data_IF_780267674943
#
_entry.id   IF_780267674943
#
_cell.length_a   1.000
_cell.length_b   1.000
_cell.length_c   1.000
_cell.angle_alpha   90.00
_cell.angle_beta   90.00
_cell.angle_gamma   90.00
#
_symmetry.space_group_name_H-M   'P 1'
#
loop_
_entity.id
_entity.type
_entity.pdbx_description
1 polymer ?
#
# COMPACT_ATOMS: atom_id res chain seq x y z
N UNK A 1 8.82 -7.67 -10.35
CA UNK A 1 9.59 -6.38 -10.30
C UNK A 1 9.04 -5.44 -11.05
N UNK A 2 8.13 -4.50 -10.89
CA UNK A 2 7.62 -3.38 -11.53
C UNK A 2 8.19 -2.37 -12.00
N UNK A 3 8.47 -2.93 -13.61
CA UNK A 3 9.44 -1.85 -14.48
C UNK A 3 8.89 -1.19 -15.11
N UNK A 4 9.21 0.10 -14.85
CA UNK A 4 8.43 1.25 -16.00
C UNK A 4 9.25 1.25 -17.70
N UNK A 5 8.95 0.58 -18.41
CA UNK A 5 9.67 -0.06 -19.72
C UNK A 5 9.89 1.26 -20.32
N UNK A 6 9.66 2.55 -19.95
CA UNK A 6 10.18 3.77 -20.95
C UNK A 6 11.89 4.73 -20.20
N UNK A 7 11.66 4.11 -19.18
CA UNK A 7 12.76 4.87 -18.25
C UNK A 7 13.59 3.33 -17.62
N UNK A 8 13.78 2.15 -17.59
CA UNK A 8 13.97 1.07 -16.77
C UNK A 8 13.97 1.51 -15.29
N UNK A 9 13.12 2.08 -14.91
CA UNK A 9 13.14 2.42 -13.55
C UNK A 9 12.45 1.07 -13.03
N UNK A 10 12.94 0.77 -11.50
CA UNK A 10 12.30 -0.50 -10.95
C UNK A 10 12.31 -0.06 -9.77
N UNK A 11 11.28 -0.89 -9.43
CA UNK A 11 10.96 -0.98 -7.66
C UNK A 11 10.70 -2.37 -7.22
N UNK A 12 11.05 -3.02 -6.01
CA UNK A 12 10.82 -4.00 -5.61
C UNK A 12 10.75 -3.77 -3.88
N UNK A 13 9.94 -4.85 -3.19
CA UNK A 13 9.26 -4.95 -2.54
C UNK A 13 10.56 -6.21 -2.32
N UNK A 14 11.26 -6.43 -0.86
CA UNK A 14 12.02 -7.33 -0.44
C UNK A 14 11.26 -7.78 1.37
N UNK A 15 10.89 -8.85 1.57
CA UNK A 15 11.18 -9.09 2.86
C UNK A 15 12.31 -9.56 3.74
N UNK A 16 12.44 -9.03 4.89
CA UNK A 16 13.59 -8.96 5.40
C UNK A 16 12.89 -10.41 6.41
N UNK A 17 13.99 -11.34 6.81
CA UNK A 17 13.65 -12.73 7.61
C UNK A 17 14.12 -11.88 9.13
N UNK A 18 13.63 -12.57 9.92
CA UNK A 18 14.09 -12.80 11.20
C UNK A 18 15.55 -13.14 11.61
N UNK A 19 15.93 -12.47 12.15
CA UNK A 19 17.81 -12.53 12.23
C UNK A 19 17.47 -14.07 13.04
N UNK A 20 18.35 -15.76 12.36
CA UNK A 20 18.37 -16.35 12.96
C UNK A 20 18.26 -16.95 14.56
N UNK A 21 17.60 -17.00 15.23
CA UNK A 21 17.36 -17.69 16.49
C UNK A 21 18.46 -18.67 16.82
N UNK A 22 19.88 -18.08 17.31
CA UNK A 22 20.68 -18.65 17.60
C UNK A 22 20.41 -20.02 18.70
N UNK A 23 20.49 -21.44 17.77
CA UNK A 23 20.67 -22.74 18.73
C UNK A 23 21.39 -23.49 18.20
N UNK A 24 22.45 -23.24 17.50
CA UNK A 24 23.55 -24.19 16.94
C UNK A 24 24.68 -23.72 17.10
N UNK A 25 25.68 -23.78 17.85
CA UNK A 25 26.83 -23.59 18.04
C UNK A 25 27.75 -23.96 16.75
N UNK A 26 28.50 -23.13 16.39
CA UNK A 26 29.71 -23.28 15.21
C UNK A 26 29.41 -23.02 14.25
N UNK A 27 29.70 -21.73 14.00
CA UNK A 27 30.88 -20.87 12.70
C UNK A 27 31.00 -19.78 12.21
N UNK A 28 31.50 -19.20 12.49
CA UNK A 28 32.03 -17.68 11.67
C UNK A 28 31.75 -17.44 9.88
N UNK A 29 30.39 -16.92 9.89
CA UNK A 29 30.18 -16.41 8.55
C UNK A 29 29.02 -15.56 9.09
N UNK A 30 29.59 -14.37 8.41
CA UNK A 30 28.04 -13.26 8.56
C UNK A 30 27.59 -13.58 7.20
N UNK A 31 26.24 -14.55 8.00
CA UNK A 31 25.48 -14.72 6.53
C UNK A 31 24.28 -13.34 6.91
N UNK A 32 24.36 -12.40 5.63
CA UNK A 32 23.57 -11.64 5.42
C UNK A 32 22.08 -12.29 4.88
N UNK A 33 20.96 -11.88 6.11
CA UNK A 33 19.82 -12.44 5.91
C UNK A 33 19.29 -12.70 4.65
N UNK A 34 19.21 -13.74 3.85
CA UNK A 34 18.49 -13.70 2.63
C UNK A 34 17.06 -12.75 2.21
N UNK A 35 17.21 -11.94 1.25
CA UNK A 35 16.22 -11.37 1.31
C UNK A 35 15.19 -11.83 0.07
N UNK A 36 13.72 -12.30 0.62
CA UNK A 36 13.56 -12.55 -0.42
C UNK A 36 12.24 -11.85 -1.08
N UNK A 37 12.18 -11.13 -1.60
CA UNK A 37 11.40 -10.24 -3.04
C UNK A 37 9.64 -10.82 -2.76
N UNK A 38 8.69 -10.06 -2.33
CA UNK A 38 8.07 -10.01 -2.84
C UNK A 38 6.97 -10.56 -4.19
N UNK A 39 6.38 -12.05 -4.13
CA UNK A 39 5.79 -12.04 -5.37
C UNK A 39 4.61 -11.47 -5.94
N UNK A 40 4.49 -10.61 -7.12
CA UNK A 40 3.52 -9.53 -7.95
C UNK A 40 2.90 -10.49 -8.49
N UNK A 41 1.78 -9.84 -8.60
CA UNK A 41 0.56 -10.09 -9.62
C UNK A 41 -0.29 -9.42 -10.25
N UNK A 42 -0.22 -9.16 -11.24
CA UNK A 42 -1.77 -8.24 -12.09
C UNK A 42 -0.63 -6.67 -12.00
N UNK A 43 0.31 -6.85 -12.98
CA UNK A 43 1.24 -5.83 -13.08
C UNK A 43 0.07 -5.21 -13.87
N UNK A 44 -0.29 -3.72 -14.04
CA UNK A 44 -0.43 -2.57 -14.69
C UNK A 44 0.18 -1.21 -14.88
N UNK A 45 0.80 -0.64 -15.88
CA UNK A 45 1.07 0.17 -16.12
C UNK A 45 -0.09 1.61 -16.61
N UNK A 46 -0.58 2.47 -15.83
CA UNK A 46 -1.15 3.27 -15.79
C UNK A 46 -0.58 5.29 -16.18
N UNK A 47 -1.48 5.87 -16.61
CA UNK A 47 -1.09 7.25 -16.68
C UNK A 47 -2.03 8.40 -15.22
N UNK A 48 -1.61 8.99 -14.49
CA UNK A 48 -2.59 9.20 -13.28
C UNK A 48 -3.02 10.59 -14.10
N UNK A 49 -4.26 10.96 -14.36
CA UNK A 49 -5.24 11.92 -14.90
C UNK A 49 -4.97 13.10 -14.42
N UNK A 50 -4.70 12.66 -12.93
CA UNK A 50 -4.43 14.05 -12.13
C UNK A 50 -3.43 15.26 -12.65
N UNK A 51 -2.27 13.81 -12.22
CA UNK A 51 -0.89 14.07 -12.06
C UNK A 51 -0.01 14.64 -13.00
N UNK A 52 -0.65 13.71 -14.30
CA UNK A 52 0.26 13.37 -15.34
C UNK A 52 1.01 12.22 -15.20
N UNK A 53 1.41 11.77 -14.00
CA UNK A 53 2.47 10.67 -13.55
C UNK A 53 2.42 9.57 -13.85
N UNK A 54 3.23 8.59 -14.61
CA UNK A 54 3.01 7.15 -15.24
C UNK A 54 2.98 6.50 -13.43
N UNK A 55 2.59 5.59 -13.68
CA UNK A 55 2.15 4.72 -12.06
C UNK A 55 2.36 3.38 -12.81
N UNK A 56 3.10 2.18 -11.96
CA UNK A 56 3.12 0.89 -11.96
C UNK A 56 2.72 0.52 -11.09
N UNK A 57 1.50 -0.17 -10.87
CA UNK A 57 0.64 -0.61 -10.28
C UNK A 57 0.87 -2.32 -10.04
N UNK A 58 1.31 -3.06 -8.66
CA UNK A 58 1.45 -4.67 -8.86
C UNK A 58 0.34 -4.52 -7.63
N UNK A 59 -0.02 -6.22 -7.85
CA UNK A 59 -0.50 -6.63 -6.37
C UNK A 59 0.72 -7.63 -5.84
N UNK A 60 1.27 -7.80 -4.43
CA UNK A 60 1.97 -8.59 -3.81
C UNK A 60 0.81 -9.24 -2.43
N UNK A 61 1.56 -10.71 -2.51
CA UNK A 61 1.16 -11.09 -1.38
C UNK A 61 1.46 -10.36 0.15
N UNK A 62 0.41 -10.00 0.88
CA UNK A 62 1.32 -9.01 2.35
C UNK A 62 1.23 -10.67 3.38
N UNK A 63 2.76 -10.45 3.58
CA UNK A 63 2.92 -11.43 4.91
C UNK A 63 2.45 -11.17 5.64
N UNK A 64 2.65 -12.69 7.03
CA UNK A 64 2.91 -12.19 8.47
C UNK A 64 3.29 -11.15 9.07
N UNK A 65 3.36 -10.39 10.21
CA UNK A 65 4.07 -9.22 10.75
C UNK A 65 5.63 -9.36 10.29
N UNK A 66 6.46 -8.79 9.81
CA UNK A 66 7.78 -8.92 9.37
C UNK A 66 8.19 -7.64 8.75
N UNK A 67 9.31 -7.77 8.87
CA UNK A 67 9.92 -6.21 8.43
C UNK A 67 10.40 -6.40 6.92
N UNK A 68 10.34 -5.10 6.10
CA UNK A 68 10.77 -5.38 4.84
C UNK A 68 11.44 -3.84 4.26
N UNK A 69 12.02 -3.91 3.07
CA UNK A 69 12.45 -3.29 2.42
C UNK A 69 11.79 -2.49 1.33
N UNK A 70 12.37 -1.48 0.51
CA UNK A 70 11.94 -0.99 -0.99
C UNK A 70 13.55 -1.00 -1.36
N UNK A 71 13.38 -1.87 -2.61
CA UNK A 71 14.84 -1.42 -3.43
C UNK A 71 14.38 -0.41 -4.98
N UNK A 72 14.91 0.46 -5.40
CA UNK A 72 14.66 1.37 -6.27
C UNK A 72 15.85 1.53 -6.95
N UNK A 73 15.91 1.16 -8.38
CA UNK A 73 16.62 1.58 -9.25
C UNK A 73 16.70 1.95 -10.18
N UNK A 74 16.26 3.84 -10.22
CA UNK A 74 16.17 4.77 -11.07
C UNK A 74 17.63 5.71 -11.34
N UNK A 75 18.03 5.52 -13.04
CA UNK A 75 18.57 6.15 -13.72
C UNK A 75 18.43 7.91 -13.35
N UNK A 76 19.59 8.55 -13.31
CA UNK A 76 19.65 9.81 -13.13
C UNK A 76 18.80 10.71 -14.63
N UNK A 77 19.17 9.79 -15.68
CA UNK A 77 18.29 10.40 -16.60
C UNK A 77 16.82 9.90 -16.65
N UNK A 78 16.21 9.90 -15.93
CA UNK A 78 14.46 9.05 -15.81
C UNK A 78 13.68 9.75 -16.54
N UNK A 79 13.77 11.02 -15.82
CA UNK A 79 12.33 12.05 -15.99
C UNK A 79 13.07 12.65 -17.37
N UNK A 80 14.30 12.83 -17.65
CA UNK A 80 14.64 13.48 -19.25
C UNK A 80 14.14 12.35 -20.42
N UNK A 81 14.17 11.51 -20.29
CA UNK A 81 13.68 9.98 -21.06
C UNK A 81 12.73 10.31 -21.36
N UNK A 82 11.18 10.16 -20.33
CA UNK A 82 10.14 10.27 -20.50
C UNK A 82 9.74 11.91 -20.86
N UNK A 83 10.78 12.65 -20.95
CA UNK A 83 10.00 13.81 -21.30
C UNK A 83 10.28 14.01 -22.42
N UNK A 84 11.20 13.47 -23.22
CA UNK A 84 11.94 13.47 -24.58
C UNK A 84 10.69 12.92 -25.24
N UNK A 85 10.32 12.19 -25.19
CA UNK A 85 9.01 11.11 -26.19
C UNK A 85 8.13 12.59 -26.74
N UNK A 86 7.97 13.32 -25.61
CA UNK A 86 7.20 15.06 -26.10
C UNK A 86 7.69 16.15 -27.16
N UNK A 87 9.04 15.84 -27.14
CA UNK A 87 9.67 17.00 -27.59
C UNK A 87 11.05 16.92 -28.51
N UNK A 88 10.85 16.85 -30.12
CA UNK A 88 11.73 17.06 -31.27
C UNK A 88 13.07 15.64 -31.03
N UNK A 89 12.78 14.86 -31.64
CA UNK A 89 14.51 14.10 -32.15
C UNK A 89 15.53 14.81 -31.30
N UNK A 90 16.53 14.58 -30.94
CA UNK A 90 17.93 14.73 -30.64
C UNK A 90 18.19 15.27 -29.22
N UNK A 91 16.99 15.52 -28.74
CA UNK A 91 17.54 16.35 -26.90
C UNK A 91 18.24 15.12 -26.01
N UNK A 92 19.97 15.69 -25.78
CA UNK A 92 20.62 15.01 -25.16
C UNK A 92 19.91 14.86 -23.22
N UNK A 93 19.62 13.49 -22.89
CA UNK A 93 19.56 13.23 -21.95
C UNK A 93 19.91 13.83 -20.85
N UNK A 94 18.98 14.50 -20.10
CA UNK A 94 19.91 15.63 -18.76
C UNK A 94 19.84 14.79 -17.42
N UNK A 95 21.13 14.39 -16.26
CA UNK A 95 20.87 13.79 -14.95
C UNK A 95 20.01 15.02 -14.27
N UNK A 96 19.14 14.86 -13.65
CA UNK A 96 18.59 15.24 -12.37
C UNK A 96 18.57 14.64 -11.17
N UNK A 97 18.50 15.45 -10.33
CA UNK A 97 18.08 15.24 -8.87
C UNK A 97 16.63 14.73 -8.25
N UNK A 98 16.73 13.71 -7.71
CA UNK A 98 15.25 13.15 -7.13
C UNK A 98 14.86 13.26 -5.62
N UNK A 99 13.65 13.02 -5.84
CA UNK A 99 13.55 13.06 -4.53
C UNK A 99 12.34 11.65 -4.45
N UNK A 100 12.68 10.99 -3.46
CA UNK A 100 11.94 9.97 -3.06
C UNK A 100 11.08 9.70 -2.28
N UNK A 101 9.12 9.70 -2.10
CA UNK A 101 8.90 10.28 -1.02
C UNK A 101 8.06 8.70 -0.96
N UNK A 102 8.50 7.89 0.06
CA UNK A 102 7.10 6.63 0.64
C UNK A 102 6.28 6.81 1.18
N UNK A 103 5.29 6.48 1.33
CA UNK A 103 3.82 6.43 1.31
C UNK A 103 3.63 5.26 1.72
N UNK A 104 3.03 4.69 3.37
CA UNK A 104 2.41 3.76 3.63
C UNK A 104 1.25 3.75 3.84
N UNK A 105 0.02 2.78 3.64
CA UNK A 105 -1.36 3.12 3.68
C UNK A 105 -1.76 4.70 3.71
N UNK A 106 -1.14 5.65 2.80
CA UNK A 106 -1.55 6.86 2.63
C UNK A 106 -1.03 8.08 3.73
N UNK A 107 -0.08 7.42 4.84
CA UNK A 107 0.81 8.09 5.41
C UNK A 107 2.19 8.21 4.90
N UNK A 108 2.62 9.24 4.76
CA UNK A 108 4.13 9.78 4.52
C UNK A 108 5.10 9.30 5.40
N UNK A 109 5.82 7.82 5.57
CA UNK A 109 7.04 6.97 5.90
C UNK A 109 8.43 7.83 5.82
N UNK A 110 8.54 8.65 4.99
CA UNK A 110 9.91 8.92 4.59
C UNK A 110 10.62 9.88 3.27
N UNK A 111 11.74 10.25 3.10
CA UNK A 111 12.09 11.19 2.15
C UNK A 111 13.19 10.38 2.31
N UNK A 112 13.32 9.85 0.80
CA UNK A 112 15.35 9.92 0.46
C UNK A 112 15.09 11.03 -0.89
N UNK A 113 16.73 11.49 -0.57
CA UNK A 113 17.44 12.53 -1.67
C UNK A 113 18.63 11.76 -2.31
N UNK A 114 18.01 12.13 -3.88
CA UNK A 114 19.20 11.23 -4.74
C UNK A 114 19.64 12.30 -5.51
N UNK A 115 21.02 12.71 -5.36
CA UNK A 115 21.52 13.66 -6.51
C UNK A 115 21.83 13.36 -7.72
N UNK A 116 21.74 13.70 -8.83
CA UNK A 116 22.24 13.48 -10.45
C UNK A 116 23.67 12.87 -9.84
N UNK A 117 24.55 13.52 -9.20
CA UNK A 117 25.86 13.05 -8.84
C UNK A 117 26.08 11.52 -8.81
N UNK A 118 25.07 10.82 -8.16
CA UNK A 118 25.28 9.27 -7.71
C UNK A 118 24.67 8.34 -8.85
N UNK A 119 25.80 7.76 -9.58
CA UNK A 119 25.90 7.42 -10.36
C UNK A 119 25.43 5.59 -10.17
N UNK A 120 25.17 5.11 -8.94
CA UNK A 120 24.30 4.40 -8.31
C UNK A 120 23.11 4.50 -8.33
N UNK A 121 22.37 3.67 -9.73
CA UNK A 121 20.98 4.29 -9.92
C UNK A 121 20.56 3.81 -8.55
N UNK A 122 20.70 2.91 -8.42
CA UNK A 122 19.78 2.04 -6.74
C UNK A 122 20.16 2.71 -4.98
N UNK A 123 18.75 2.45 -4.53
CA UNK A 123 18.60 2.83 -3.27
C UNK A 123 17.79 2.13 -2.44
N UNK A 124 18.10 1.64 -1.31
CA UNK A 124 17.52 0.91 -0.51
C UNK A 124 16.83 1.30 0.82
N UNK A 125 15.59 1.58 1.17
CA UNK A 125 14.73 1.85 2.17
C UNK A 125 14.30 0.96 2.79
N UNK A 126 14.68 0.95 4.45
CA UNK A 126 14.15 -0.24 5.01
C UNK A 126 13.57 0.67 6.71
N UNK A 127 14.15 1.55 6.39
CA UNK A 127 13.96 2.51 7.96
C UNK A 127 13.85 4.03 7.89
N UNK A 128 13.05 4.74 8.61
CA UNK A 128 13.39 5.97 8.73
C UNK A 128 13.85 6.57 9.85
N UNK A 129 14.72 7.88 9.89
CA UNK A 129 15.55 7.90 10.65
C UNK A 129 14.59 9.37 11.69
N UNK A 130 14.78 9.56 12.73
CA UNK A 130 14.90 10.57 12.97
C UNK A 130 15.08 11.96 12.74
N UNK A 131 14.43 13.33 12.91
CA UNK A 131 15.26 14.12 12.40
C UNK A 131 16.78 14.56 12.70
N UNK A 132 17.29 14.06 14.20
CA UNK A 132 18.60 14.51 14.84
C UNK A 132 19.55 12.89 14.33
N UNK A 133 18.61 11.77 13.77
CA UNK A 133 19.27 10.50 13.52
C UNK A 133 20.05 9.70 14.44
N UNK A 134 19.15 10.69 15.69
CA UNK A 134 19.47 9.66 17.16
C UNK A 134 18.70 8.23 16.92
N UNK A 135 17.25 8.22 16.28
CA UNK A 135 16.59 6.52 16.30
C UNK A 135 16.01 6.31 15.10
N UNK A 136 15.61 5.22 15.02
CA UNK A 136 15.01 4.85 13.28
C UNK A 136 13.49 3.89 13.79
N UNK A 137 13.11 3.70 12.56
CA UNK A 137 11.70 3.09 13.23
C UNK A 137 11.97 2.43 11.41
N UNK A 138 11.97 1.21 11.58
CA UNK A 138 12.13 0.14 10.57
C UNK A 138 10.67 0.05 9.82
N UNK A 139 10.71 -0.32 8.30
CA UNK A 139 9.40 -0.75 7.47
C UNK A 139 9.15 -1.90 7.96
N UNK A 140 7.85 -2.37 8.33
CA UNK A 140 7.26 -3.62 8.11
C UNK A 140 5.87 -3.58 8.27
N UNK A 141 5.32 -4.57 7.59
CA UNK A 141 4.19 -5.62 8.04
C UNK A 141 3.43 -5.73 9.24
N UNK A 142 2.53 -5.27 9.78
CA UNK A 142 2.00 -5.29 10.90
C UNK A 142 0.50 -5.84 11.40
N UNK A 143 -0.18 -6.15 12.36
CA UNK A 143 -1.44 -6.59 12.07
C UNK A 143 -2.25 -5.16 12.35
N UNK A 144 -3.48 -4.98 11.66
CA UNK A 144 -4.01 -3.50 12.34
C UNK A 144 -5.05 -3.67 13.60
N UNK A 145 -4.96 -3.18 14.29
CA UNK A 145 -6.44 -3.12 15.54
C UNK A 145 -7.19 -2.50 15.04
N UNK A 146 -7.79 -3.11 15.23
CA UNK A 146 -9.77 -3.36 15.00
C UNK A 146 -10.40 -3.03 16.45
N UNK A 147 -11.12 -2.29 16.80
CA UNK A 147 -11.89 -1.61 17.65
C UNK A 147 -14.18 -1.64 17.33
N UNK A 148 -14.45 -2.52 17.62
CA UNK A 148 -16.32 -1.72 17.77
C UNK A 148 -16.01 -0.43 18.12
N UNK A 149 -16.42 0.56 17.68
CA UNK A 149 -16.82 2.01 17.64
C UNK A 149 -17.96 1.95 18.69
N UNK A 150 -18.79 0.62 19.17
CA UNK A 150 -20.13 1.02 20.00
C UNK A 150 -19.35 0.58 21.39
N UNK A 151 -18.66 -0.39 21.61
CA UNK A 151 -17.87 -0.71 22.70
C UNK A 151 -16.80 0.47 23.42
N UNK A 152 -16.06 1.16 22.35
CA UNK A 152 -15.68 2.08 22.68
C UNK A 152 -16.19 3.46 23.42
N UNK A 153 -15.58 3.38 24.53
CA UNK A 153 -15.93 4.89 25.20
C UNK A 153 -15.09 5.75 25.47
N UNK A 154 -14.90 6.92 24.44
CA UNK A 154 -13.26 7.87 25.08
C UNK A 154 -13.49 8.55 26.05
N UNK A 155 -14.74 8.29 26.75
CA UNK A 155 -14.76 9.13 28.70
C UNK A 155 -14.34 8.31 29.31
N UNK A 156 -14.00 6.78 28.91
CA UNK A 156 -12.86 6.12 29.87
C UNK A 156 -11.90 6.11 30.30
N UNK A 157 -11.13 7.05 29.29
CA UNK A 157 -9.86 7.42 29.07
C UNK A 157 -9.10 8.48 30.51
N UNK A 158 -9.06 8.28 31.50
CA UNK A 158 -8.63 8.88 32.66
C UNK A 158 -8.44 10.16 32.22
N UNK A 159 -9.47 11.68 32.64
CA UNK A 159 -9.43 12.95 33.13
C UNK A 159 -8.23 13.63 33.78
N UNK A 160 -6.61 13.45 32.94
CA UNK A 160 -5.76 14.22 32.99
C UNK A 160 -4.71 13.98 32.70
N UNK A 161 -4.60 12.69 31.05
CA UNK A 161 -3.10 13.20 30.20
C UNK A 161 -4.02 13.65 29.06
N UNK A 162 -2.97 14.46 28.47
CA UNK A 162 -3.13 14.73 27.09
C UNK A 162 -3.65 13.69 26.18
N UNK A 163 -5.02 14.08 25.34
CA UNK A 163 -5.36 12.57 24.46
C UNK A 163 -3.87 12.10 23.56
N UNK A 164 -3.76 10.84 23.50
CA UNK A 164 -2.91 10.38 22.97
C UNK A 164 -3.41 9.86 21.48
N UNK A 165 -3.01 10.58 20.19
CA UNK A 165 -3.90 10.44 19.16
C UNK A 165 -3.78 8.74 18.93
N UNK A 166 -2.82 7.90 19.51
CA UNK A 166 -2.99 6.69 19.26
C UNK A 166 -4.09 6.12 19.55
N UNK A 167 -4.68 6.54 20.86
CA UNK A 167 -5.73 6.03 21.40
C UNK A 167 -7.13 6.78 20.93
N UNK A 168 -7.45 7.07 19.66
CA UNK A 168 -8.56 7.21 18.98
C UNK A 168 -8.86 6.31 17.59
N UNK A 169 -9.99 6.04 17.50
CA UNK A 169 -10.57 6.27 15.99
C UNK A 169 -10.00 6.03 14.85
N UNK A 170 -9.16 6.16 14.11
CA UNK A 170 -9.21 6.32 13.07
C UNK A 170 -10.42 7.04 11.90
N UNK A 171 -10.24 8.47 11.71
CA UNK A 171 -11.50 8.87 10.83
C UNK A 171 -10.92 9.32 9.83
N UNK A 172 -9.80 9.82 9.50
CA UNK A 172 -8.73 10.14 8.07
C UNK A 172 -9.61 9.04 7.35
N UNK A 173 -10.25 10.07 6.08
CA UNK A 173 -10.43 9.05 4.85
C UNK A 173 -9.62 8.62 3.61
N UNK A 174 -8.56 9.20 3.96
CA UNK A 174 -7.52 9.12 3.05
C UNK A 174 -6.49 7.85 3.35
N UNK A 175 -6.38 7.79 4.61
CA UNK A 175 -5.96 6.96 5.35
C UNK A 175 -6.71 5.37 5.33
N UNK A 176 -7.69 5.97 5.70
CA UNK A 176 -8.62 4.22 5.29
C UNK A 176 -9.01 4.16 4.09
N UNK A 177 -8.76 4.75 3.10
CA UNK A 177 -9.35 4.48 1.40
C UNK A 177 -7.96 4.21 1.10
N UNK A 178 -6.49 4.48 1.61
CA UNK A 178 -5.22 4.29 1.19
C UNK A 178 -4.77 2.82 1.85
N UNK A 179 -5.66 2.28 2.66
CA UNK A 179 -5.23 0.86 3.67
C UNK A 179 -4.89 -0.26 2.49
N UNK A 180 -3.72 -1.01 2.65
CA UNK A 180 -3.44 -2.03 1.68
C UNK A 180 -2.45 -1.56 0.31
N UNK A 181 -1.65 -0.63 0.78
CA UNK A 181 -0.94 0.56 -0.24
C UNK A 181 0.45 0.35 0.31
N UNK A 182 1.41 0.46 -0.56
CA UNK A 182 3.00 0.99 -0.52
C UNK A 182 3.02 1.72 -1.41
N UNK A 183 2.83 2.99 -1.51
CA UNK A 183 3.23 4.14 -2.58
C UNK A 183 4.56 4.81 -2.74
N UNK A 184 5.46 4.55 -3.77
CA UNK A 184 6.64 4.95 -4.01
C UNK A 184 6.48 6.38 -5.30
N UNK A 185 6.67 7.48 -4.69
CA UNK A 185 6.69 8.79 -5.52
C UNK A 185 8.05 9.79 -6.33
N UNK A 186 8.08 9.50 -7.16
CA UNK A 186 9.28 9.82 -7.62
C UNK A 186 9.29 10.87 -8.44
N UNK A 187 10.10 12.48 -7.54
CA UNK A 187 9.72 13.65 -7.60
C UNK A 187 10.80 14.49 -8.62
N UNK A 188 11.02 15.16 -9.54
CA UNK A 188 11.87 15.66 -9.97
C UNK A 188 12.61 17.01 -8.89
N UNK A 189 13.44 17.19 -8.31
CA UNK A 189 14.14 18.06 -7.73
C UNK A 189 14.97 19.01 -7.93
N UNK A 190 15.44 20.30 -7.66
CA UNK A 190 16.94 20.49 -7.06
C UNK A 190 17.81 20.06 -5.78
N UNK A 191 18.62 19.62 -5.99
CA UNK A 191 18.99 19.36 -4.72
C UNK A 191 20.56 20.47 -4.17
N UNK A 192 20.78 20.52 -3.14
CA UNK A 192 21.80 21.31 -2.85
C UNK A 192 22.65 20.92 -1.70
N UNK A 193 23.59 20.11 -1.59
CA UNK A 193 24.33 19.74 -0.05
C UNK A 193 25.69 21.22 0.10
N UNK A 194 24.21 20.82 1.55
CA UNK A 194 25.18 22.04 2.75
C UNK A 194 25.10 21.40 4.71
N UNK A 195 25.44 22.36 5.13
CA UNK A 195 25.79 21.76 6.83
C UNK A 195 24.14 21.91 7.19
N UNK A 196 24.40 20.37 7.87
CA UNK A 196 22.73 19.96 8.66
C UNK A 196 23.14 21.25 9.54
N UNK A 197 21.33 21.66 9.96
CA UNK A 197 21.05 22.16 11.37
C UNK A 197 20.87 21.44 11.94
N UNK A 198 21.30 21.70 13.21
CA UNK A 198 20.62 21.15 14.52
C UNK A 198 19.55 20.90 14.66
N UNK A 199 18.80 19.69 15.25
CA UNK A 199 17.36 19.74 15.23
C UNK A 199 16.83 20.72 16.15
N UNK A 200 16.23 21.74 15.84
CA UNK A 200 15.34 22.69 16.56
C UNK A 200 13.81 22.21 16.48
N UNK A 201 13.10 21.58 17.67
CA UNK A 201 12.59 21.25 18.16
C UNK A 201 11.61 19.86 18.09
N UNK A 202 11.61 18.74 18.53
CA UNK A 202 11.03 17.24 18.10
C UNK A 202 9.49 17.78 18.22
N UNK A 203 9.39 17.62 16.96
CA UNK A 203 7.70 17.77 16.32
C UNK A 203 7.26 16.20 16.88
N UNK A 204 6.47 15.96 17.48
CA UNK A 204 5.95 14.26 17.62
C UNK A 204 5.72 13.86 16.41
N UNK A 205 6.13 12.23 16.54
CA UNK A 205 6.61 11.49 15.34
C UNK A 205 4.65 11.71 14.97
N UNK A 206 4.58 11.27 13.49
CA UNK A 206 3.31 11.05 13.11
C UNK A 206 2.97 9.14 13.18
N UNK A 207 1.86 8.89 13.51
CA UNK A 207 1.98 7.86 14.19
C UNK A 207 1.80 7.04 12.34
N UNK A 208 1.91 5.97 12.71
CA UNK A 208 1.70 4.86 11.33
C UNK A 208 0.72 4.30 11.87
N UNK A 209 -0.09 3.93 10.52
CA UNK A 209 -1.46 3.04 10.61
C UNK A 209 -1.28 1.85 11.54
N UNK A 210 -0.09 0.99 11.44
CA UNK A 210 0.12 -0.15 12.54
C UNK A 210 -0.10 0.52 14.14
N UNK A 211 -0.40 1.79 14.80
CA UNK A 211 -0.15 2.63 15.60
C UNK A 211 -1.37 3.22 15.97
N UNK A 212 -2.53 3.01 14.89
CA UNK A 212 -3.64 3.40 14.76
C UNK A 212 -4.75 2.35 15.32
N UNK A 213 -6.34 3.06 16.04
CA UNK A 213 -6.87 2.22 16.13
C UNK A 213 -8.09 2.62 14.48
N UNK A 214 -8.48 1.32 14.23
CA UNK A 214 -9.63 1.43 12.72
C UNK A 214 -10.92 0.85 13.13
N UNK A 215 -12.22 1.51 12.95
CA UNK A 215 -13.54 1.02 13.42
C UNK A 215 -13.69 -0.86 12.25
N UNK A 216 -14.03 -1.44 13.11
CA UNK A 216 -14.52 -2.67 12.73
C UNK A 216 -15.34 -3.13 11.31
N UNK A 217 -16.00 -1.63 11.71
CA UNK A 217 -17.50 -1.27 10.00
C UNK A 217 -16.39 -0.77 9.41
N UNK A 218 -15.29 -0.60 9.02
CA UNK A 218 -14.23 -0.43 7.91
C UNK A 218 -14.00 -1.61 7.54
N UNK A 219 -14.80 -1.99 5.97
CA UNK A 219 -14.75 -3.07 5.54
C UNK A 219 -13.02 -3.29 4.46
N UNK A 220 -12.38 -2.23 4.35
CA UNK A 220 -11.13 -2.00 4.27
C UNK A 220 -10.16 -2.18 5.39
N UNK A 221 -10.33 -2.01 6.62
CA UNK A 221 -9.65 -2.58 7.73
C UNK A 221 -9.61 -3.87 8.26
N UNK A 222 -10.74 -4.39 7.70
CA UNK A 222 -10.96 -5.54 8.06
C UNK A 222 -10.32 -6.67 6.91
N UNK A 223 -9.37 -6.23 5.99
CA UNK A 223 -7.96 -6.78 4.91
C UNK A 223 -6.70 -6.88 5.74
N UNK A 224 -6.56 -7.34 6.77
CA UNK A 224 -5.51 -8.02 7.41
C UNK A 224 -4.30 -7.75 6.99
N UNK A 225 -3.62 -7.22 7.93
CA UNK A 225 -2.39 -6.48 7.76
C UNK A 225 -2.26 -4.94 7.31
N UNK A 226 -1.37 -4.32 7.82
CA UNK A 226 -1.20 -2.98 7.48
C UNK A 226 0.56 -3.10 7.49
N UNK A 227 0.79 -1.94 6.25
CA UNK A 227 2.69 -1.74 6.12
C UNK A 227 2.41 -0.31 6.94
N UNK A 228 3.12 -0.09 7.74
CA UNK A 228 3.75 0.25 8.92
C UNK A 228 5.36 0.69 9.21
N UNK A 229 5.54 1.29 10.31
CA UNK A 229 6.54 1.77 10.93
C UNK A 229 6.96 1.02 12.24
N UNK A 230 7.95 0.57 12.57
CA UNK A 230 8.66 -0.43 13.87
C UNK A 230 8.48 0.47 15.08
N UNK A 231 8.48 0.31 16.54
CA UNK A 231 8.89 0.97 17.51
C UNK A 231 10.20 1.87 17.13
N UNK A 232 10.73 2.57 17.88
CA UNK A 232 11.48 3.09 18.01
C UNK A 232 12.59 2.67 18.53
N UNK A 233 13.94 2.11 17.31
CA UNK A 233 15.24 2.03 18.04
C UNK A 233 16.34 2.88 18.18
N UNK A 234 17.47 2.94 19.30
CA UNK A 234 18.32 4.10 19.11
C UNK A 234 19.06 3.37 18.39
N UNK A 235 19.77 4.65 17.45
CA UNK A 235 20.73 4.64 16.00
C UNK A 235 22.06 5.00 17.05
N UNK A 236 22.99 4.65 16.75
CA UNK A 236 24.16 4.64 16.90
C UNK A 236 25.25 5.29 16.04
N UNK A 237 24.91 5.67 14.72
CA UNK A 237 25.21 6.52 13.92
C UNK A 237 25.31 7.91 14.12
N UNK A 238 25.92 8.51 14.21
CA UNK A 238 26.52 10.14 14.44
C UNK A 238 25.46 10.87 13.61
N UNK A 239 24.95 11.40 13.58
CA UNK A 239 24.43 12.49 12.14
C UNK A 239 25.52 12.64 11.41
N UNK A 240 25.15 12.71 10.11
CA UNK A 240 26.09 13.77 8.98
C UNK A 240 26.34 14.81 9.00
N UNK A 241 27.59 15.61 9.26
CA UNK A 241 27.83 16.88 9.22
C UNK A 241 26.76 17.85 8.05
N UNK A 242 27.19 17.26 7.21
CA UNK A 242 26.52 17.92 5.34
C UNK A 242 25.12 16.70 5.27
N UNK A 243 24.52 17.01 5.05
CA UNK A 243 23.11 16.80 4.15
C UNK A 243 22.27 17.28 2.86
N UNK A 244 21.66 16.72 2.06
CA UNK A 244 21.17 16.84 0.72
C UNK A 244 19.81 17.82 1.35
N UNK A 245 19.59 19.07 0.91
CA UNK A 245 18.16 19.88 1.38
C UNK A 245 17.80 20.12 -0.21
N UNK A 246 16.62 20.07 -0.30
CA UNK A 246 15.32 20.45 -1.28
C UNK A 246 15.63 21.59 -1.51
N UNK A 247 15.96 22.47 -2.70
CA UNK A 247 16.43 23.79 -2.86
C UNK A 247 14.50 24.30 -3.80
N UNK A 248 14.68 23.33 -4.83
CA UNK A 248 13.75 23.57 -5.74
C UNK A 248 12.78 21.76 -5.71
N UNK A 249 10.99 21.69 -5.82
CA UNK A 249 10.86 20.17 -6.56
C UNK A 249 9.62 20.45 -6.96
N UNK A 250 9.76 19.68 -8.10
CA UNK A 250 7.88 20.01 -8.62
C UNK A 250 7.08 19.52 -7.60
N UNK A 251 5.78 20.03 -8.08
CA UNK A 251 4.74 20.00 -7.07
C UNK A 251 3.75 18.51 -7.31
N UNK A 252 4.49 18.00 -8.28
CA UNK A 252 4.21 16.51 -8.42
C UNK A 252 4.59 15.12 -8.89
N UNK A 253 4.81 13.78 -8.68
CA UNK A 253 5.65 12.84 -9.05
C UNK A 253 5.39 12.96 -10.86
N UNK A 254 6.67 12.53 -11.44
CA UNK A 254 6.42 12.31 -12.54
C UNK A 254 6.48 10.33 -12.78
N UNK A 255 7.03 9.71 -11.85
CA UNK A 255 6.66 8.31 -12.00
C UNK A 255 6.55 8.01 -10.56
N UNK A 256 5.48 7.00 -10.41
CA UNK A 256 5.00 6.24 -9.17
C UNK A 256 4.79 4.63 -9.29
N UNK A 257 5.67 4.45 -7.80
CA UNK A 257 5.02 2.88 -8.00
C UNK A 257 4.09 2.55 -7.26
N UNK A 258 3.07 1.45 -7.41
CA UNK A 258 1.81 1.30 -6.15
C UNK A 258 2.03 0.08 -6.33
N UNK A 259 2.39 -0.79 -4.52
CA UNK A 259 1.98 -2.01 -4.50
C UNK A 259 0.83 -1.91 -3.92
N UNK A 260 -0.38 -2.85 -4.16
CA UNK A 260 -1.81 -3.48 -3.91
C UNK A 260 -1.20 -4.47 -2.90
N UNK A 261 -1.19 -4.55 -1.41
CA UNK A 261 -0.89 -5.56 -0.94
C UNK A 261 -1.92 -6.87 -0.25
N UNK A 262 -2.24 -7.36 -0.35
CA UNK A 262 -3.29 -8.33 0.09
C UNK A 262 -3.08 -9.74 0.53
N UNK A 263 -3.64 -10.32 2.00
CA UNK A 263 -3.79 -11.71 2.38
C UNK A 263 -4.01 -12.44 1.27
N UNK A 264 -3.10 -13.58 1.34
CA UNK A 264 -3.17 -14.80 0.29
C UNK A 264 -4.77 -15.23 0.62
N UNK A 265 -5.41 -15.26 1.32
CA UNK A 265 -7.30 -15.85 1.23
C UNK A 265 -7.52 -14.88 -0.10
N UNK A 266 -6.91 -13.35 0.76
CA UNK A 266 -8.24 -12.30 -0.30
C UNK A 266 -7.48 -12.98 -1.98
N UNK A 267 -6.43 -13.03 -1.74
CA UNK A 267 -6.17 -12.96 -3.32
C UNK A 267 -6.48 -14.89 -4.15
N UNK A 268 -6.75 -15.57 -3.18
CA UNK A 268 -6.96 -16.66 -3.70
C UNK A 268 -8.81 -16.77 -3.79
N UNK A 269 -9.46 -16.09 -3.00
CA UNK A 269 -10.83 -15.77 -3.30
C UNK A 269 -11.23 -14.45 -4.81
N UNK A 270 -10.27 -14.11 -5.07
CA UNK A 270 -10.51 -12.57 -6.05
C UNK A 270 -9.84 -13.77 -7.17
N UNK A 271 -9.58 -14.57 -7.48
CA UNK A 271 -8.36 -15.80 -8.34
C UNK A 271 -7.53 -15.66 -9.06
N UNK A 272 -6.61 -14.95 -8.00
CA UNK A 272 -5.54 -13.94 -8.54
C UNK A 272 -4.79 -15.09 -8.16
N UNK A 273 -4.13 -15.98 -7.36
CA UNK A 273 -3.57 -16.80 -7.07
C UNK A 273 -4.79 -18.05 -7.65
N UNK A 274 -3.92 -19.91 -7.57
CA UNK A 274 -4.80 -20.19 -7.20
C UNK A 274 -4.80 -20.87 -5.89
N UNK A 275 -5.94 -21.03 -5.49
CA UNK A 275 -6.48 -21.83 -4.01
C UNK A 275 -5.63 -23.26 -3.95
N UNK A 276 -4.95 -23.19 -2.58
CA UNK A 276 -4.12 -23.93 -2.25
C UNK A 276 -5.16 -25.36 -1.63
N UNK A 277 -5.21 -26.70 -2.66
CA UNK A 277 -5.70 -27.64 -2.55
C UNK A 277 -6.13 -28.14 -0.91
N UNK A 278 -4.50 -27.71 0.16
CA UNK A 278 -4.45 -28.36 1.53
C UNK A 278 -5.43 -27.52 2.54
N UNK A 279 -5.90 -26.78 2.07
CA UNK A 279 -6.98 -25.27 2.87
C UNK A 279 -8.37 -25.76 2.06
N UNK A 280 -8.59 -26.78 1.50
CA UNK A 280 -9.86 -27.03 0.93
C UNK A 280 -10.75 -27.08 2.62
N UNK A 281 -11.63 -26.29 3.26
CA UNK A 281 -12.35 -26.21 4.28
C UNK A 281 -13.10 -28.06 3.98
N UNK A 282 -12.78 -29.37 5.09
CA UNK A 282 -13.29 -30.70 4.79
C UNK A 282 -14.46 -30.12 5.76
N UNK A 283 -15.57 -30.07 4.46
CA UNK A 283 -17.52 -30.19 4.69
C UNK A 283 -16.71 -31.65 5.01
N UNK A 284 -17.45 -32.55 6.32
CA UNK A 284 -17.50 -33.42 6.84
C UNK A 284 -18.58 -34.23 5.67
N UNK A 285 -18.55 -34.98 4.69
CA UNK A 285 -19.54 -35.71 4.46
C UNK A 285 -19.16 -36.94 5.29
N UNK A 286 -20.00 -37.27 6.30
CA UNK A 286 -19.56 -38.94 6.50
C UNK A 286 -21.83 -38.43 6.74
N UNK A 287 -22.09 -38.87 5.60
CA UNK A 287 -23.32 -39.83 5.55
C UNK A 287 -23.30 -41.00 5.27
N UNK A 288 -22.78 -42.17 6.82
CA UNK A 288 -22.96 -43.25 6.61
C UNK A 288 -24.30 -43.34 7.58
N UNK A 289 -25.34 -43.84 6.62
CA UNK A 289 -26.69 -44.18 7.45
C UNK A 289 -26.68 -45.34 8.87
N UNK A 290 -26.95 -44.62 9.84
CA UNK A 290 -27.32 -45.98 11.33
C UNK A 290 -28.56 -44.92 12.10
N UNK A 291 -29.48 -46.07 11.70
CA UNK A 291 -30.81 -45.72 12.63
C UNK A 291 -30.47 -45.73 13.73
N UNK A 292 -30.71 -44.69 14.63
CA UNK A 292 -31.81 -45.18 16.45
C UNK A 292 -32.04 -43.69 16.54
N UNK A 293 -33.16 -43.48 17.38
CA UNK A 293 -33.64 -42.58 17.79
C UNK A 293 -33.02 -41.75 19.08
N UNK A 294 -32.94 -40.71 19.55
CA UNK A 294 -33.50 -40.24 20.67
C UNK A 294 -33.38 -38.82 21.11
N UNK A 295 -34.25 -37.96 21.23
CA UNK A 295 -34.68 -36.34 21.41
C UNK A 295 -33.63 -36.12 22.56
N UNK A 296 -33.20 -35.33 22.26
CA UNK A 296 -32.78 -33.76 23.28
C UNK A 296 -31.76 -32.69 22.68
N UNK A 297 -32.70 -31.75 22.60
CA UNK A 297 -32.50 -29.88 22.24
C UNK A 297 -31.97 -29.53 23.08
N UNK A 298 -30.62 -28.69 22.40
CA UNK A 298 -30.17 -27.03 22.48
C UNK A 298 -29.30 -26.44 22.20
N UNK A 299 -29.78 -25.97 21.34
CA UNK A 299 -28.88 -24.44 20.72
C UNK A 299 -27.25 -24.52 20.79
N UNK A 300 -26.85 -24.38 19.75
CA UNK A 300 -25.54 -23.98 19.34
C UNK A 300 -25.82 -23.55 17.72
N UNK A 301 -25.88 -22.13 17.78
CA UNK A 301 -25.85 -21.44 16.12
C UNK A 301 -24.68 -21.19 16.16
N UNK A 302 -24.09 -21.80 14.96
CA UNK A 302 -22.68 -20.79 14.47
C UNK A 302 -23.58 -19.62 13.25
N UNK A 303 -23.32 -18.87 13.24
CA UNK A 303 -23.52 -17.76 12.42
C UNK A 303 -22.68 -17.68 11.30
N UNK A 304 -22.44 -18.18 10.29
CA UNK A 304 -21.59 -17.94 9.21
C UNK A 304 -22.86 -18.28 7.41
N UNK A 305 -23.05 -17.12 7.25
CA UNK A 305 -23.96 -16.98 5.96
C UNK A 305 -23.39 -15.88 5.20
N UNK A 306 -22.28 -16.60 4.35
CA UNK A 306 -22.40 -16.33 3.02
C UNK A 306 -23.23 -15.84 1.74
N UNK A 307 -22.62 -14.42 1.45
CA UNK A 307 -23.77 -13.69 0.26
C UNK A 307 -23.31 -14.06 -0.96
N UNK A 308 -23.72 -14.59 -1.98
CA UNK A 308 -23.30 -14.77 -3.36
C UNK A 308 -24.05 -13.91 -4.25
N UNK A 309 -23.46 -13.38 -5.39
CA UNK A 309 -24.24 -12.90 -5.68
C UNK A 309 -25.42 -12.91 -6.66
N UNK A 310 -26.38 -11.91 -7.42
CA UNK A 310 -27.48 -11.73 -8.00
C UNK A 310 -27.90 -12.56 -9.02
N UNK A 311 -29.20 -12.63 -8.92
CA UNK A 311 -29.73 -12.50 -10.14
C UNK A 311 -31.53 -11.98 -10.45
N UNK A 312 -32.14 -10.69 -10.64
CA UNK A 312 -33.17 -10.78 -11.10
C UNK A 312 -34.22 -11.95 -11.36
N UNK A 313 -35.70 -11.76 -11.24
CA UNK A 313 -36.64 -12.43 -11.81
C UNK A 313 -38.06 -11.99 -11.48
N UNK A 314 -38.54 -10.71 -12.24
CA UNK A 314 -40.08 -10.68 -11.30
C UNK A 314 -41.04 -11.64 -12.01
N UNK A 315 -41.96 -12.07 -11.41
CA UNK A 315 -43.61 -12.31 -11.61
C UNK A 315 -44.48 -12.81 -10.56
N UNK A 316 -45.70 -12.39 -10.61
CA UNK A 316 -47.13 -11.63 -10.91
C UNK A 316 -47.56 -11.50 -9.88
N UNK A 317 -48.41 -10.49 -10.07
CA UNK A 317 -50.01 -9.81 -9.99
C UNK A 317 -50.77 -9.03 -10.58
N UNK A 318 -51.08 -9.38 -11.04
CA UNK A 318 -52.39 -8.89 -11.83
C UNK A 318 -53.63 -7.81 -10.95
N UNK A 319 -53.59 -6.17 -12.04
CA UNK A 319 -54.78 -5.73 -12.17
C UNK A 319 -55.06 -4.82 -12.59
N UNK A 320 -55.77 -4.44 -13.64
CA UNK A 320 -56.33 -3.07 -13.95
C UNK A 320 -55.32 -1.88 -14.72
N UNK A 321 -55.71 -1.70 -16.18
CA UNK A 321 -56.65 -0.60 -16.52
C UNK A 321 -55.95 0.76 -17.03
N UNK A 322 -55.49 0.96 -18.03
CA UNK A 322 -56.13 1.78 -18.85
C UNK A 322 -54.81 2.50 -19.92
N UNK A 323 -55.07 2.42 -21.27
CA UNK A 323 -54.60 3.33 -22.12
C UNK A 323 -53.74 3.97 -23.00
N UNK A 324 -52.97 3.97 -23.81
CA UNK A 324 -52.60 4.42 -24.60
C UNK A 324 -50.89 5.34 -25.32
N UNK A 325 -50.79 4.82 -26.05
CA UNK A 325 -49.19 4.90 -27.03
C UNK A 325 -47.92 5.06 -26.47
N UNK A 326 -47.40 4.21 -27.23
CA UNK A 326 -46.08 4.03 -28.57
C UNK A 326 -45.52 4.91 -28.74
N UNK A 327 -44.43 5.71 -28.32
CA UNK A 327 -43.15 6.19 -28.86
C UNK A 327 -41.84 5.41 -28.34
N UNK A 328 -40.98 5.44 -29.34
CA UNK A 328 -39.65 4.43 -29.76
C UNK A 328 -38.99 6.29 -29.69
N UNK A 329 -37.80 6.27 -28.82
CA UNK A 329 -36.95 7.41 -29.34
C UNK A 329 -36.02 7.43 -30.02
N UNK A 330 -35.93 7.88 -31.06
CA UNK A 330 -34.61 8.11 -32.37
C UNK A 330 -33.14 8.34 -31.50
N UNK A 331 -32.28 7.07 -31.73
CA UNK A 331 -30.94 7.40 -31.72
C UNK A 331 -30.79 8.75 -32.90
N UNK A 332 -29.55 9.41 -32.41
CA UNK A 332 -29.09 10.68 -32.56
C UNK A 332 -27.90 10.15 -32.81
N UNK A 333 -27.34 10.49 -34.49
CA UNK A 333 -25.97 9.90 -35.09
C UNK A 333 -25.37 11.31 -34.84
N UNK A 334 -24.47 11.89 -34.46
CA UNK A 334 -23.67 12.74 -34.64
C UNK A 334 -22.03 12.39 -35.38
N UNK A 335 -22.22 12.70 -36.37
CA UNK A 335 -20.83 12.71 -37.36
C UNK A 335 -21.52 13.67 -38.37
N UNK A 336 -20.83 14.59 -38.95
CA UNK A 336 -21.02 15.72 -39.33
C UNK A 336 -19.97 16.52 -39.38
N UNK A 337 -18.82 16.24 -40.58
CA UNK A 337 -17.60 17.04 -40.19
C UNK A 337 -18.85 18.73 -41.64
N UNK A 338 -18.47 19.67 -41.67
CA UNK A 338 -18.67 20.21 -42.86
C UNK A 338 -17.58 21.84 -42.74
N UNK A 339 -17.00 22.49 -43.82
CA UNK A 339 -15.96 23.19 -44.02
C UNK A 339 -16.85 24.33 -44.59
N UNK A 340 -16.34 25.42 -45.11
CA UNK A 340 -17.06 26.91 -45.53
C UNK A 340 -16.89 27.76 -44.62
N UNK A 341 -16.95 28.82 -44.88
CA UNK A 341 -15.89 30.00 -45.54
C UNK A 341 -14.50 31.03 -44.78
#
# INVERSE_FOLDING_TARGET
MPINAATGASCTINLLPPPPTTTSSSSSNDQIPEKIPCEEYKHETTTNPTTGAIQETVTIESQQACPFEIFIDIKPTAYSTLTANSSSKSAKLKPQDYVIHTILDGISAGYCKRPKSNSDGSVRLSKTYSRDQSSFRSYQFAPITLVDPDDYDPRNQIQGSARDPTETICEDEKVIKSLGTIQVDIIRADLVHRRRKPAQNRAAPVPSTNQMLFSERSKKARLLNTAGLSNYSPSNLPPAPMEWHIKKQDPQPFLQFIFKYKPRVILEDEGTIARDPSHAPHINQDIEDDDHDDEQESDRKPFLKRLKSEATTDNNNDDENQDRQTKKPKIIDLTGSDDSD
#
